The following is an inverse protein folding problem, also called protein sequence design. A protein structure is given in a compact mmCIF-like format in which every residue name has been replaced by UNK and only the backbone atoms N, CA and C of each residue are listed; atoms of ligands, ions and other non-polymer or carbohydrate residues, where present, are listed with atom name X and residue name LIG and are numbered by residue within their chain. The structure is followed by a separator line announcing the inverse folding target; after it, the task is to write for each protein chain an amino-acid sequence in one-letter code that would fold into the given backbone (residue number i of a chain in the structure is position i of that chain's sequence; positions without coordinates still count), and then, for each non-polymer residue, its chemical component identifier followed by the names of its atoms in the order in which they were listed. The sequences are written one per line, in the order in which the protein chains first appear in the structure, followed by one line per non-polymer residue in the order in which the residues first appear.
data_IF_648757793930
#
_entry.id   IF_648757793930
#
_cell.length_a   1.000
_cell.length_b   1.000
_cell.length_c   1.000
_cell.angle_alpha   90.00
_cell.angle_beta   90.00
_cell.angle_gamma   90.00
#
_symmetry.space_group_name_H-M   'P 1'
#
loop_
_entity.id
_entity.type
_entity.pdbx_description
1 polymer ?
#
# COMPACT_ATOMS: atom_id res chain seq x y z
N UNK A 1 -2.08 -10.07 15.90
CA UNK A 1 -1.15 -8.86 15.32
C UNK A 1 -1.02 -9.32 13.88
N UNK A 2 -0.93 -7.91 13.09
CA UNK A 2 -0.63 -7.92 11.67
C UNK A 2 1.27 -7.90 11.69
N UNK A 3 1.48 -9.10 11.06
CA UNK A 3 3.26 -8.96 10.67
C UNK A 3 3.43 -8.89 9.11
N UNK A 4 2.38 -8.43 8.30
CA UNK A 4 2.88 -8.20 7.33
C UNK A 4 1.29 -7.51 6.68
N UNK A 5 1.63 -6.52 5.52
CA UNK A 5 0.95 -5.50 4.58
C UNK A 5 -0.65 -6.13 4.46
N UNK A 6 0.16 -7.06 3.44
CA UNK A 6 -0.88 -8.33 2.83
C UNK A 6 -0.89 -9.52 3.30
N UNK A 7 -1.70 -10.20 3.85
CA UNK A 7 -2.00 -11.69 4.21
C UNK A 7 -1.45 -12.42 3.41
N UNK A 8 -0.71 -13.39 3.32
CA UNK A 8 -0.02 -14.61 3.04
C UNK A 8 -1.02 -15.14 2.53
N UNK A 9 -0.95 -15.31 0.96
CA UNK A 9 -1.78 -16.52 0.06
C UNK A 9 -3.09 -15.18 -0.80
N UNK A 10 -3.12 -14.23 -0.02
CA UNK A 10 -4.26 -13.04 -0.19
C UNK A 10 -3.47 -12.60 -1.95
N UNK A 11 -4.41 -12.19 -3.10
CA UNK A 11 -4.38 -12.12 -4.50
C UNK A 11 -4.92 -10.97 -4.48
N UNK A 12 -4.11 -9.70 -4.71
CA UNK A 12 -4.27 -7.99 -4.64
C UNK A 12 -4.99 -8.24 -6.11
N UNK A 13 -6.27 -7.47 -6.21
CA UNK A 13 -6.55 -6.73 -7.83
C UNK A 13 -6.89 -5.45 -8.21
N UNK A 14 -6.69 -4.92 -6.84
CA UNK A 14 -6.15 -3.44 -7.36
C UNK A 14 -5.65 -2.65 -5.86
N UNK A 15 -5.16 -1.61 -6.53
CA UNK A 15 -4.42 -0.43 -5.15
C UNK A 15 -4.79 0.84 -5.74
N UNK A 16 -5.52 1.24 -4.95
CA UNK A 16 -6.56 2.78 -4.70
C UNK A 16 -5.94 3.16 -4.02
N UNK A 17 -5.08 4.99 -4.78
CA UNK A 17 -4.64 5.99 -3.52
C UNK A 17 -6.42 6.98 -4.28
N UNK A 18 -5.79 8.57 -3.46
CA UNK A 18 -6.67 9.52 -4.08
C UNK A 18 -6.26 10.15 -5.45
N UNK A 19 -5.36 9.55 -6.16
CA UNK A 19 -4.75 10.10 -7.22
C UNK A 19 -4.57 9.05 -8.16
N UNK A 20 -4.69 7.79 -8.08
CA UNK A 20 -4.06 6.09 -8.72
C UNK A 20 -4.80 5.17 -8.81
N UNK A 21 -4.99 4.91 -9.51
CA UNK A 21 -5.46 3.49 -9.22
C UNK A 21 -4.10 2.08 -9.96
N UNK A 22 -3.96 1.01 -9.49
CA UNK A 22 -3.36 0.32 -9.89
C UNK A 22 -4.38 -0.84 -9.79
N UNK A 23 -4.68 -1.42 -11.14
CA UNK A 23 -5.45 -2.68 -11.72
C UNK A 23 -4.97 -3.61 -11.60
N UNK A 24 -5.31 -5.11 -11.70
CA UNK A 24 -5.05 -6.19 -12.28
C UNK A 24 -5.83 -6.11 -13.93
N UNK A 25 -5.19 -6.38 -14.77
CA UNK A 25 -5.77 -6.71 -16.23
C UNK A 25 -5.27 -7.87 -17.11
N UNK A 26 -6.30 -8.42 -17.30
CA UNK A 26 -5.23 -10.00 -17.54
C UNK A 26 -4.46 -10.80 -16.73
N UNK A 27 -3.38 -10.81 -17.32
CA UNK A 27 -2.19 -11.69 -16.83
C UNK A 27 -0.93 -10.40 -15.99
N UNK A 28 -0.98 -8.77 -16.45
CA UNK A 28 -0.20 -7.96 -16.18
C UNK A 28 -1.46 -6.55 -15.33
N UNK A 29 -0.89 -5.66 -15.64
CA UNK A 29 -0.78 -4.09 -14.49
C UNK A 29 -1.45 -3.12 -15.44
N UNK A 30 -2.23 -2.51 -14.59
CA UNK A 30 -2.83 -1.20 -15.76
C UNK A 30 -2.61 -0.25 -14.79
N UNK A 31 -2.19 1.14 -14.92
CA UNK A 31 -2.23 2.50 -14.34
C UNK A 31 -3.37 3.38 -14.39
N UNK A 32 -4.09 3.65 -14.02
CA UNK A 32 -4.82 4.85 -13.97
C UNK A 32 -4.86 5.70 -13.30
N UNK A 33 -4.74 7.52 -13.92
CA UNK A 33 -4.39 7.73 -15.21
C UNK A 33 -3.09 6.99 -15.69
N UNK A 34 -3.02 6.75 -16.89
CA UNK A 34 -1.22 6.31 -16.92
C UNK A 34 -0.61 7.12 -17.16
N UNK A 35 0.69 6.68 -16.77
CA UNK A 35 1.99 7.63 -17.11
C UNK A 35 3.02 7.22 -18.07
N UNK A 36 3.78 8.51 -18.95
CA UNK A 36 4.67 7.46 -19.66
C UNK A 36 5.88 7.06 -18.40
N UNK A 37 7.02 6.07 -19.19
CA UNK A 37 7.35 5.02 -18.45
C UNK A 37 7.20 4.19 -17.39
N UNK A 38 5.38 4.39 -17.08
CA UNK A 38 5.19 2.93 -16.11
C UNK A 38 4.66 1.99 -17.03
N UNK A 39 5.42 0.75 -16.71
CA UNK A 39 5.23 -0.11 -17.45
C UNK A 39 4.54 -1.40 -16.85
N UNK A 40 4.64 -2.68 -17.00
CA UNK A 40 3.95 -3.62 -16.10
C UNK A 40 5.31 -4.36 -15.61
N UNK A 41 6.29 -4.12 -16.29
CA UNK A 41 7.15 -4.63 -15.29
C UNK A 41 7.36 -3.44 -13.61
N UNK A 42 7.30 -2.28 -14.09
CA UNK A 42 7.60 -1.69 -12.96
C UNK A 42 5.90 -1.97 -11.62
N UNK A 43 5.30 -1.71 -12.79
CA UNK A 43 3.74 -2.29 -11.98
C UNK A 43 4.07 -3.59 -11.15
N UNK A 44 4.22 -4.65 -11.76
CA UNK A 44 4.31 -5.73 -11.07
C UNK A 44 5.20 -5.93 -9.97
N UNK A 45 6.42 -5.05 -10.20
CA UNK A 45 7.47 -4.94 -9.04
C UNK A 45 6.69 -4.57 -7.91
N UNK A 46 6.23 -3.00 -8.22
CA UNK A 46 5.48 -2.43 -6.75
C UNK A 46 4.09 -3.20 -6.59
N UNK A 47 3.28 -4.02 -7.13
CA UNK A 47 2.65 -4.86 -6.57
C UNK A 47 3.24 -6.13 -5.50
N UNK A 48 4.47 -6.63 -5.90
CA UNK A 48 5.08 -7.74 -5.55
C UNK A 48 5.80 -7.11 -4.05
N UNK A 49 6.11 -5.47 -4.12
CA UNK A 49 6.60 -5.11 -2.88
C UNK A 49 5.25 -4.88 -1.81
N UNK A 50 4.51 -4.48 -2.11
CA UNK A 50 3.07 -4.70 -1.19
C UNK A 50 2.59 -6.12 -0.56
N UNK A 51 2.91 -7.19 -1.46
CA UNK A 51 2.81 -8.75 -1.05
C UNK A 51 3.93 -9.08 -0.09
N UNK A 52 5.05 -8.26 -0.02
CA UNK A 52 5.76 -9.19 0.59
C UNK A 52 6.42 -8.05 2.05
N UNK A 53 5.87 -6.85 1.37
CA UNK A 53 6.15 -5.63 3.00
C UNK A 53 5.80 -6.16 4.49
N UNK A 54 6.54 -6.04 4.87
CA UNK A 54 6.60 -7.00 6.56
C UNK A 54 6.43 -5.87 7.63
N UNK A 55 5.06 -6.09 8.63
CA UNK A 55 4.94 -5.11 9.88
C UNK A 55 5.68 -5.11 10.97
N UNK A 56 5.93 -4.10 11.50
CA UNK A 56 6.42 -4.31 13.11
C UNK A 56 6.34 -3.26 13.67
N UNK A 57 5.13 -3.52 15.27
CA UNK A 57 4.31 -2.71 15.88
C UNK A 57 5.32 -1.58 16.63
N UNK A 58 4.16 -0.53 16.33
CA UNK A 58 5.10 0.95 17.10
C UNK A 58 4.11 1.48 18.23
N UNK A 59 4.40 2.11 19.36
CA UNK A 59 3.74 2.81 20.47
C UNK A 59 3.05 4.26 19.83
N UNK A 60 3.38 4.42 18.88
CA UNK A 60 3.05 6.24 17.49
C UNK A 60 1.62 5.87 17.95
N UNK A 61 0.89 6.78 18.52
CA UNK A 61 -0.60 6.96 17.76
C UNK A 61 -1.10 7.38 17.25
N UNK A 62 -1.92 7.53 16.10
CA UNK A 62 -2.78 7.86 14.87
C UNK A 62 -1.79 9.71 14.80
N UNK A 63 -1.19 9.56 13.76
CA UNK A 63 -0.88 10.99 13.12
C UNK A 63 -1.65 12.01 12.12
N UNK A 64 -1.43 13.40 11.94
CA UNK A 64 -2.16 13.71 10.79
C UNK A 64 -1.48 13.61 9.70
N UNK A 65 -2.19 13.97 8.13
CA UNK A 65 -1.65 13.59 7.02
C UNK A 65 -1.64 12.34 6.68
N UNK A 66 -2.59 11.37 6.67
CA UNK A 66 -2.80 10.13 6.65
C UNK A 66 -2.31 10.18 5.11
N UNK A 67 -1.69 9.40 4.19
CA UNK A 67 -2.21 8.69 2.54
C UNK A 67 -2.92 7.48 2.52
N UNK A 68 -4.58 7.75 2.66
CA UNK A 68 -5.41 6.38 2.49
C UNK A 68 -5.19 5.56 0.94
N UNK A 69 -5.69 4.63 1.49
CA UNK A 69 -4.94 3.08 0.34
C UNK A 69 -6.27 2.81 0.46
N UNK A 70 -7.19 2.24 -0.40
CA UNK A 70 -7.89 1.09 -0.65
C UNK A 70 -7.12 -0.31 -0.94
N UNK A 71 -7.30 -1.25 -0.80
CA UNK A 71 -6.35 -2.31 -1.37
C UNK A 71 -7.43 -3.60 -1.40
N UNK A 72 -7.97 -3.75 -2.38
CA UNK A 72 -9.15 -4.67 -2.95
C UNK A 72 -7.95 -6.11 -2.97
N UNK A 73 -8.53 -7.24 -2.33
CA UNK A 73 -8.08 -8.73 -2.31
C UNK A 73 -9.17 -9.69 -3.09
N UNK A 74 -8.52 -10.12 -3.76
CA UNK A 74 -9.38 -11.40 -4.25
C UNK A 74 -10.58 -12.28 -3.42
N UNK A 75 -11.52 -12.16 -4.12
CA UNK A 75 -13.01 -12.98 -2.52
C UNK A 75 -13.00 -11.99 -1.64
N UNK A 76 -12.73 -10.76 -1.37
CA UNK A 76 -13.47 -10.17 -0.17
C UNK A 76 -14.10 -9.41 -0.92
N UNK A 77 -15.09 -8.55 0.01
CA UNK A 77 -16.28 -8.09 -0.38
C UNK A 77 -16.39 -6.27 -0.36
N UNK A 78 -15.02 -6.10 0.13
CA UNK A 78 -14.50 -4.79 0.81
C UNK A 78 -13.17 -4.36 0.87
N UNK A 79 -12.46 -3.37 0.70
CA UNK A 79 -11.47 -3.33 0.36
C UNK A 79 -10.60 -3.29 1.87
N UNK A 80 -9.35 -3.60 2.26
CA UNK A 80 -8.91 -3.08 3.17
C UNK A 80 -8.24 -2.00 2.83
N UNK A 81 -8.72 -0.92 4.18
CA UNK A 81 -8.62 0.46 3.94
C UNK A 81 -7.53 0.73 4.73
N UNK A 82 -5.81 1.36 4.43
CA UNK A 82 -4.89 1.63 5.23
C UNK A 82 -4.93 3.12 5.31
N UNK A 83 -4.30 3.22 6.54
CA UNK A 83 -3.75 5.35 6.20
C UNK A 83 -2.13 4.79 6.46
N UNK A 84 -1.35 5.19 5.69
CA UNK A 84 -0.24 5.79 5.79
C UNK A 84 0.52 6.78 6.14
N UNK A 85 1.34 6.66 6.32
CA UNK A 85 2.02 7.98 7.18
C UNK A 85 3.69 7.93 7.13
N UNK A 86 4.38 9.34 6.30
CA UNK A 86 5.77 9.22 6.37
C UNK A 86 6.33 10.14 7.74
N UNK A 87 7.19 9.38 8.24
CA UNK A 87 7.12 10.48 9.84
C UNK A 87 8.62 9.98 9.67
N UNK A 88 9.67 11.47 8.96
CA UNK A 88 10.89 11.47 9.20
C UNK A 88 11.42 10.10 8.14
N UNK A 89 12.43 9.43 8.09
CA UNK A 89 12.67 8.57 7.44
C UNK A 89 11.59 7.12 7.38
N UNK A 90 10.92 7.22 8.69
CA UNK A 90 10.00 5.96 8.87
C UNK A 90 8.45 6.08 7.96
N UNK A 91 8.18 5.13 7.16
CA UNK A 91 6.66 4.60 7.21
C UNK A 91 6.19 3.54 7.72
N UNK A 92 4.95 4.01 8.35
CA UNK A 92 3.95 3.70 8.94
C UNK A 92 2.37 3.49 8.54
N UNK A 93 2.06 2.42 8.85
CA UNK A 93 0.80 2.29 8.82
C UNK A 93 -0.27 1.81 9.22
N UNK A 94 -1.18 2.33 9.33
CA UNK A 94 -2.54 1.73 10.09
C UNK A 94 -3.69 0.93 9.38
N UNK A 95 -4.16 -0.23 9.95
CA UNK A 95 -5.29 -0.75 9.28
C UNK A 95 -6.93 -0.83 10.60
N UNK A 96 -7.63 0.27 10.16
CA UNK A 96 -8.83 0.95 11.20
C UNK A 96 -9.32 -0.47 11.55
N UNK A 97 -9.88 -1.14 10.51
CA UNK A 97 -10.41 -2.35 10.87
C UNK A 97 -9.87 -3.05 11.83
N UNK A 98 -8.75 -3.12 12.54
CA UNK A 98 -8.42 -3.97 12.96
C UNK A 98 -7.66 -3.25 14.53
N UNK A 99 -8.26 -2.09 14.80
CA UNK A 99 -8.34 -1.25 16.15
C UNK A 99 -7.61 0.02 15.96
N UNK A 100 -6.76 0.39 14.51
CA UNK A 100 -6.02 1.28 14.58
C UNK A 100 -4.48 0.98 14.81
N UNK A 101 -3.84 0.27 15.34
CA UNK A 101 -2.90 0.05 15.87
C UNK A 101 -1.55 0.19 14.63
N UNK A 102 -0.48 1.28 15.28
CA UNK A 102 0.23 1.68 14.38
C UNK A 102 1.61 0.59 14.11
N UNK A 103 1.68 0.59 12.52
CA UNK A 103 2.85 -0.83 12.43
C UNK A 103 3.77 0.01 11.82
N UNK A 104 5.29 0.16 11.74
CA UNK A 104 6.11 0.68 10.73
C UNK A 104 6.25 -0.83 9.86
N UNK A 105 6.37 0.00 8.61
CA UNK A 105 6.64 -1.30 7.31
C UNK A 105 7.95 -1.06 7.55
N UNK A 106 8.48 -2.39 7.50
CA UNK A 106 10.11 -2.88 6.82
C UNK A 106 10.54 -2.95 6.20
N UNK A 107 11.81 -3.06 5.64
CA UNK A 107 12.11 -3.75 4.51
C UNK A 107 11.74 -2.92 2.82
N UNK A 108 10.65 -2.19 3.28
CA UNK A 108 10.09 -1.26 1.92
C UNK A 108 10.25 0.40 2.31
N UNK A 109 10.62 1.03 1.06
CA UNK A 109 10.68 2.60 1.29
C UNK A 109 9.32 2.72 0.25
N UNK A 110 8.57 4.28 0.81
CA UNK A 110 7.63 4.96 0.23
C UNK A 110 7.52 4.36 -1.13
N UNK A 111 8.85 5.06 -1.86
CA UNK A 111 9.19 4.91 -3.00
C UNK A 111 8.83 3.47 -3.71
N UNK A 112 8.56 2.17 -3.26
CA UNK A 112 8.85 0.86 -3.61
C UNK A 112 7.28 0.41 -3.39
N UNK A 113 6.53 1.21 -2.48
CA UNK A 113 4.84 0.79 -2.68
C UNK A 113 4.47 1.67 -3.39
N UNK A 114 4.12 2.97 -3.37
CA UNK A 114 3.65 4.09 -4.16
C UNK A 114 4.79 4.67 -4.95
N UNK A 115 3.85 4.30 -6.64
CA UNK A 115 4.61 4.68 -7.48
C UNK A 115 4.39 5.81 -7.93
N UNK A 116 5.36 6.86 -7.34
CA UNK A 116 5.69 8.20 -7.41
C UNK A 116 4.24 9.09 -6.91
N UNK A 117 3.78 8.99 -5.85
CA UNK A 117 3.01 10.10 -5.23
C UNK A 117 4.43 10.57 -4.16
N UNK A 118 4.99 11.42 -4.46
CA UNK A 118 6.10 11.95 -3.40
C UNK A 118 4.91 13.12 -2.58
N UNK A 119 4.81 12.77 -1.37
CA UNK A 119 4.29 13.44 -0.60
C UNK A 119 4.80 15.33 -0.48
N UNK A 120 3.76 16.49 -1.15
CA UNK A 120 3.94 17.89 -1.32
C UNK A 120 4.55 17.88 0.12
N UNK A 121 5.65 18.48 0.39
CA UNK A 121 6.33 18.64 1.95
C UNK A 121 5.70 20.20 1.92
#
# INVERSE_FOLDING_TARGET
MLARLIPSGATITSIETESITIERVGRGWRLLPGRLGVDNQVLSEAVAHWQQATLEPVAQGPINGAVTVDVWLAGEGQPRRYLFFQVGADMLVQYPALGGQSYKVTEMSWQQLFITDIPHA
#
